data_IF_138845668488
#
_entry.id   IF_138845668488
#
_cell.length_a   1.000
_cell.length_b   1.000
_cell.length_c   1.000
_cell.angle_alpha   90.00
_cell.angle_beta   90.00
_cell.angle_gamma   90.00
#
_symmetry.space_group_name_H-M   'P 1'
#
loop_
_entity.id
_entity.type
_entity.pdbx_description
1 polymer ?
#
# COMPACT_ATOMS: atom_id res chain seq x y z
N UNK A 1 -9.61 16.59 8.70
CA UNK A 1 -10.09 15.10 8.77
C UNK A 1 -9.09 14.95 8.30
N UNK A 2 -8.53 13.30 8.39
CA UNK A 2 -7.41 12.51 7.33
C UNK A 2 -6.51 11.49 8.45
N UNK A 3 -6.11 11.51 9.90
CA UNK A 3 -5.01 11.05 10.41
C UNK A 3 -5.16 9.79 9.92
N UNK A 4 -6.72 9.09 10.18
CA UNK A 4 -6.81 7.42 9.81
C UNK A 4 -6.75 7.05 8.31
N UNK A 5 -7.19 7.73 7.28
CA UNK A 5 -6.54 7.87 5.79
C UNK A 5 -5.18 7.22 5.53
N UNK A 6 -4.41 8.62 6.57
CA UNK A 6 -3.06 8.28 6.43
C UNK A 6 -2.51 7.28 7.42
N UNK A 7 -3.03 7.16 8.63
CA UNK A 7 -2.37 5.83 9.31
C UNK A 7 -2.98 4.09 8.49
N UNK A 8 -4.25 4.15 7.66
CA UNK A 8 -4.35 3.57 7.10
C UNK A 8 -3.48 2.84 5.97
N UNK A 9 -3.16 3.81 5.12
CA UNK A 9 -2.18 4.04 4.02
C UNK A 9 -0.69 3.31 4.48
N UNK A 10 0.01 3.87 5.46
CA UNK A 10 1.03 3.65 5.87
C UNK A 10 0.84 2.05 6.46
N UNK A 11 0.31 1.61 7.17
CA UNK A 11 -0.10 -0.11 6.86
C UNK A 11 -0.52 -0.99 6.33
N UNK A 12 -0.86 -0.48 4.82
CA UNK A 12 -1.12 -0.85 3.58
C UNK A 12 0.17 -0.87 2.94
N UNK A 13 0.50 0.02 3.13
CA UNK A 13 2.35 0.30 2.43
C UNK A 13 2.94 -0.90 3.34
N UNK A 14 2.88 -0.82 4.60
CA UNK A 14 4.29 -2.05 5.24
C UNK A 14 3.86 -3.16 5.18
N UNK A 15 2.14 -3.77 4.83
CA UNK A 15 2.16 -4.68 4.72
C UNK A 15 2.70 -5.85 2.96
N UNK A 16 2.54 -4.36 2.42
CA UNK A 16 2.97 -4.68 0.61
C UNK A 16 4.63 -5.31 0.98
N UNK A 17 5.16 -4.59 1.87
CA UNK A 17 6.69 -4.65 2.05
C UNK A 17 7.10 -5.87 2.95
N UNK A 18 6.44 -5.78 3.93
CA UNK A 18 6.50 -7.19 4.55
C UNK A 18 5.56 -8.39 3.91
N UNK A 19 5.37 -8.74 3.05
CA UNK A 19 4.48 -9.70 1.84
C UNK A 19 5.51 -9.88 0.94
N UNK A 20 6.19 -8.76 0.52
CA UNK A 20 6.89 -8.54 -0.61
C UNK A 20 8.54 -8.00 -0.31
N UNK A 21 9.61 -8.97 0.62
CA UNK A 21 10.38 -8.19 0.85
C UNK A 21 11.54 -8.23 0.26
N UNK A 22 11.38 -8.35 -0.82
CA UNK A 22 12.56 -8.49 -2.38
C UNK A 22 12.20 -7.72 -3.66
N UNK A 23 11.24 -6.68 -3.26
CA UNK A 23 11.55 -6.28 -4.16
C UNK A 23 12.36 -5.06 -4.42
N UNK A 24 12.97 -5.86 -6.25
CA UNK A 24 14.02 -5.06 -6.66
C UNK A 24 14.35 -3.81 -7.34
N UNK A 25 12.82 -3.07 -7.54
CA UNK A 25 12.96 -1.82 -7.75
C UNK A 25 11.73 -1.06 -6.66
N UNK A 26 11.68 0.34 -6.40
CA UNK A 26 10.85 0.97 -6.24
C UNK A 26 9.50 1.28 -6.68
N UNK A 27 8.60 0.49 -5.77
CA UNK A 27 7.47 0.13 -6.22
C UNK A 27 6.57 1.27 -6.65
N UNK A 28 5.84 1.60 -8.07
CA UNK A 28 5.33 3.07 -8.21
C UNK A 28 3.83 2.67 -7.35
N UNK A 29 2.90 4.02 -7.40
CA UNK A 29 1.30 3.67 -6.82
C UNK A 29 0.66 2.87 -7.12
N UNK A 30 0.98 2.76 -9.09
CA UNK A 30 0.32 1.53 -9.78
C UNK A 30 0.51 0.17 -9.41
N UNK A 31 1.95 0.12 -9.08
CA UNK A 31 2.37 -1.30 -9.01
C UNK A 31 1.46 -1.78 -7.43
N UNK A 32 1.58 -0.80 -6.41
CA UNK A 32 1.10 -1.02 -5.15
C UNK A 32 -0.19 -0.99 -5.33
N UNK A 33 -1.11 -0.35 -5.92
CA UNK A 33 -2.56 -1.05 -6.70
C UNK A 33 -1.98 -2.69 -7.16
N UNK A 34 -1.39 -2.99 -7.58
CA UNK A 34 -1.39 -4.50 -8.68
C UNK A 34 -1.24 -4.76 -7.05
N UNK A 35 0.15 -4.76 -6.47
CA UNK A 35 -0.16 -5.92 -5.28
C UNK A 35 -1.04 -6.09 -4.45
N UNK A 36 -1.93 -4.82 -4.08
CA UNK A 36 -3.07 -4.95 -2.92
C UNK A 36 -4.01 -5.89 -3.52
N UNK A 37 -4.79 -5.72 -5.01
CA UNK A 37 -5.04 -5.95 -5.81
C UNK A 37 -4.83 -8.02 -5.86
N UNK A 38 -3.52 -8.35 -5.72
CA UNK A 38 -3.42 -9.27 -6.28
C UNK A 38 -3.32 -10.47 -4.42
N UNK A 39 -2.89 -9.51 -3.53
CA UNK A 39 -3.02 -10.11 -2.40
C UNK A 39 -4.35 -10.74 -1.87
N UNK A 40 -5.35 -9.43 -2.18
CA UNK A 40 -6.61 -9.80 -2.66
C UNK A 40 -7.35 -10.98 -3.21
N UNK A 41 -6.92 -11.08 -4.14
CA UNK A 41 -7.53 -12.03 -5.40
C UNK A 41 -6.79 -13.79 -4.37
N UNK A 42 -5.80 -13.74 -3.65
CA UNK A 42 -4.87 -14.72 -3.16
C UNK A 42 -5.19 -15.22 -1.93
N UNK A 43 -5.65 -14.22 -1.10
CA UNK A 43 -6.01 -14.51 0.20
C UNK A 43 -7.37 -14.08 0.87
N UNK A 44 -8.21 -15.02 1.42
CA UNK A 44 -9.75 -14.53 1.65
C UNK A 44 -9.02 -13.65 3.24
N UNK A 45 -8.31 -14.04 3.91
CA UNK A 45 -7.41 -12.72 4.93
C UNK A 45 -6.44 -11.89 4.90
N UNK A 46 -6.93 -11.04 3.58
CA UNK A 46 -5.84 -9.97 3.61
C UNK A 46 -6.23 -9.21 4.16
N UNK A 47 -5.44 -8.16 4.68
CA UNK A 47 -5.59 -7.16 5.36
C UNK A 47 -6.92 -5.93 5.04
N UNK A 48 -7.66 -6.01 5.16
CA UNK A 48 -8.62 -4.65 4.69
C UNK A 48 -7.91 -3.32 4.50
N UNK A 49 -6.63 -3.22 4.92
CA UNK A 49 -5.81 -1.44 4.80
C UNK A 49 -5.86 -1.56 3.28
N UNK A 50 -5.69 -3.15 2.40
CA UNK A 50 -5.01 -3.02 1.28
C UNK A 50 -6.35 -2.80 0.23
N UNK A 51 -7.39 -2.46 0.65
CA UNK A 51 -8.99 -2.11 -0.14
C UNK A 51 -8.55 -0.50 -0.23
N UNK A 52 -8.14 0.24 0.86
CA UNK A 52 -7.95 1.65 0.16
C UNK A 52 -7.10 1.99 -0.01
N UNK A 53 -5.70 1.02 -0.45
CA UNK A 53 -5.38 1.66 -1.67
C UNK A 53 -5.85 1.50 -2.74
N UNK A 54 -7.05 0.15 -3.45
CA UNK A 54 -7.82 0.40 -4.23
C UNK A 54 -8.73 1.65 -4.90
N UNK A 55 -8.72 2.42 -3.99
CA UNK A 55 -9.34 3.07 -3.67
C UNK A 55 -9.09 4.69 -3.87
N UNK A 56 -7.96 4.90 -3.15
CA UNK A 56 -7.38 6.20 -2.99
C UNK A 56 -6.43 6.73 -4.19
N UNK A 57 -6.25 7.85 -4.84
CA UNK A 57 -5.91 8.41 -5.36
C UNK A 57 -4.35 8.25 -5.95
N UNK A 58 -3.54 7.73 -6.98
CA UNK A 58 -2.15 7.56 -6.83
C UNK A 58 -1.27 8.59 -5.98
N UNK A 59 -1.66 10.22 -6.53
CA UNK A 59 -1.14 11.19 -5.55
C UNK A 59 -1.02 10.97 -3.86
N UNK A 60 -1.77 10.61 -3.78
CA UNK A 60 -1.83 10.22 -1.76
C UNK A 60 -0.75 8.93 -1.93
N UNK A 61 -0.86 8.15 -2.87
CA UNK A 61 -0.41 7.03 -2.30
C UNK A 61 1.33 7.18 -2.44
N UNK A 62 1.68 7.82 -3.32
CA UNK A 62 2.92 8.71 -3.77
C UNK A 62 3.41 9.23 -2.58
N UNK A 63 2.70 9.88 -1.97
CA UNK A 63 3.24 10.91 -1.03
C UNK A 63 3.60 9.79 -0.12
N UNK A 64 2.68 9.04 0.40
CA UNK A 64 2.78 7.84 1.57
C UNK A 64 4.06 7.43 1.72
N UNK A 65 4.39 6.59 -0.01
CA UNK A 65 5.74 6.04 -0.45
C UNK A 65 7.12 6.94 -0.06
N UNK A 66 6.98 8.51 -0.15
CA UNK A 66 7.65 9.27 0.11
C UNK A 66 8.03 9.40 1.52
N UNK A 67 7.25 9.50 1.97
CA UNK A 67 7.36 9.46 3.79
C UNK A 67 7.82 8.30 4.18
N UNK A 68 7.04 6.95 3.82
CA UNK A 68 7.94 5.58 4.21
C UNK A 68 8.91 5.72 4.10
N UNK A 69 9.61 5.86 2.81
CA UNK A 69 11.30 6.17 2.71
C UNK A 69 12.28 7.10 3.57
N UNK A 70 11.72 8.14 4.04
CA UNK A 70 12.42 8.81 5.11
C UNK A 70 12.68 8.43 6.69
N UNK A 71 11.53 7.42 7.16
CA UNK A 71 11.99 5.78 7.82
C UNK A 71 13.01 4.97 7.95
#
# INVERSE_FOLDING_TARGET
MNSTTTEILKDAISAIYSTFPNLSYKPRPDDVKLLAAYMKSRDSDYPRSLDLLLTVNNREIELELLKYRRH
#
